data_IF_325956503731
#
_entry.id   IF_325956503731
#
_cell.length_a   1.000
_cell.length_b   1.000
_cell.length_c   1.000
_cell.angle_alpha   90.00
_cell.angle_beta   90.00
_cell.angle_gamma   90.00
#
_symmetry.space_group_name_H-M   'P 1'
#
loop_
_entity.id
_entity.type
_entity.pdbx_description
1 polymer ?
#
# COMPACT_ATOMS: atom_id res chain seq x y z
N UNK A 1 14.85 7.42 7.63
CA UNK A 1 14.03 6.67 8.15
C UNK A 1 13.12 5.66 7.26
N UNK A 2 12.63 4.57 7.67
CA UNK A 2 11.51 3.67 6.54
C UNK A 2 9.96 4.22 7.28
N UNK A 3 9.08 4.16 6.42
CA UNK A 3 7.65 4.33 6.41
C UNK A 3 7.40 3.10 7.46
N UNK A 4 6.37 3.02 8.33
CA UNK A 4 6.00 2.05 8.94
C UNK A 4 5.04 1.09 7.84
N UNK A 5 5.57 0.06 7.42
CA UNK A 5 5.02 -1.41 6.55
C UNK A 5 3.23 -1.36 7.53
N UNK A 6 2.39 -1.62 6.72
CA UNK A 6 1.46 -2.41 6.85
C UNK A 6 1.80 -3.40 8.10
N UNK A 7 1.45 -3.61 9.68
CA UNK A 7 1.84 -5.12 10.02
C UNK A 7 1.00 -5.79 10.47
N UNK A 8 0.87 -7.08 10.54
CA UNK A 8 -0.03 -8.32 11.04
C UNK A 8 -1.73 -7.38 11.18
N UNK A 9 -1.54 -7.11 12.22
CA UNK A 9 -2.53 -6.88 12.84
C UNK A 9 -3.88 -5.71 12.71
N UNK A 10 -2.64 -4.98 11.19
CA UNK A 10 -3.42 -4.53 10.80
C UNK A 10 -4.18 -5.10 9.43
N UNK A 11 -3.29 -6.00 8.84
CA UNK A 11 -3.85 -6.69 7.73
C UNK A 11 -4.67 -7.44 8.85
N UNK A 12 -5.05 -8.06 9.53
CA UNK A 12 -5.89 -8.93 9.99
C UNK A 12 -6.68 -7.73 10.71
N UNK A 13 -7.06 -6.89 11.55
CA UNK A 13 -7.84 -5.75 11.33
C UNK A 13 -8.92 -5.54 9.72
N UNK A 14 -8.23 -5.24 9.06
CA UNK A 14 -8.53 -4.55 7.61
C UNK A 14 -9.15 -6.10 7.05
N UNK A 15 -8.85 -7.61 7.34
CA UNK A 15 -9.79 -8.93 6.91
C UNK A 15 -11.12 -8.75 7.21
N UNK A 16 -10.72 -8.57 8.84
CA UNK A 16 -12.03 -8.31 9.71
C UNK A 16 -13.43 -7.29 9.45
N UNK A 17 -12.85 -5.98 8.95
CA UNK A 17 -13.69 -5.40 8.83
C UNK A 17 -13.75 -4.17 10.06
N UNK A 18 -12.57 -4.37 10.54
CA UNK A 18 -12.65 -4.46 12.34
C UNK A 18 -11.68 -2.94 12.18
N UNK A 19 -11.05 -3.00 11.36
CA UNK A 19 -9.64 -1.61 11.03
C UNK A 19 -10.72 0.00 11.46
N UNK A 20 -10.41 0.25 12.48
CA UNK A 20 -11.50 1.61 12.85
C UNK A 20 -10.52 2.76 12.01
N UNK A 21 -9.64 2.47 11.99
CA UNK A 21 -8.68 3.69 11.58
C UNK A 21 -7.93 3.53 10.37
N UNK A 22 -8.83 2.88 9.39
CA UNK A 22 -8.61 2.62 8.19
C UNK A 22 -7.83 3.44 7.31
N UNK A 23 -8.41 4.68 7.40
CA UNK A 23 -7.41 5.90 6.56
C UNK A 23 -5.80 6.22 6.86
N UNK A 24 -5.55 5.62 7.84
CA UNK A 24 -4.25 5.51 8.54
C UNK A 24 -2.96 4.85 7.90
N UNK A 25 -3.74 3.20 7.69
CA UNK A 25 -3.87 1.90 7.30
C UNK A 25 -3.48 2.21 5.57
N UNK A 26 -4.49 2.37 5.21
CA UNK A 26 -4.48 2.67 3.28
C UNK A 26 -4.47 3.95 2.73
N UNK A 27 -3.96 4.51 1.59
CA UNK A 27 -3.76 5.96 0.96
C UNK A 27 -2.60 5.92 0.33
N UNK A 28 -1.81 7.76 0.71
CA UNK A 28 -0.38 8.04 1.10
C UNK A 28 -0.40 8.11 2.17
N UNK A 29 1.00 8.17 2.37
CA UNK A 29 1.15 8.55 3.62
C UNK A 29 2.47 8.87 4.19
N UNK A 30 3.05 10.05 3.76
CA UNK A 30 4.22 10.97 3.73
C UNK A 30 5.26 10.76 5.23
N UNK A 31 6.31 10.12 5.17
CA UNK A 31 7.31 10.23 5.97
C UNK A 31 8.85 10.49 5.61
N UNK A 32 9.67 10.88 6.70
CA UNK A 32 11.16 11.52 6.44
C UNK A 32 11.69 10.19 5.91
N UNK A 33 11.66 10.47 4.36
CA UNK A 33 12.23 10.08 3.40
C UNK A 33 11.51 9.18 1.65
N UNK A 34 10.30 9.48 2.25
CA UNK A 34 8.83 9.26 1.16
C UNK A 34 7.86 9.34 1.26
N UNK A 35 7.19 8.61 0.61
CA UNK A 35 5.51 8.34 0.62
C UNK A 35 4.96 7.00 0.54
N UNK A 36 4.59 6.14 1.72
CA UNK A 36 4.23 4.91 1.43
C UNK A 36 3.07 4.88 0.92
N UNK A 37 2.51 4.22 0.12
CA UNK A 37 1.11 3.89 -0.96
C UNK A 37 0.89 2.71 -0.10
N UNK A 38 -0.33 2.40 -0.04
CA UNK A 38 -1.25 1.36 0.01
C UNK A 38 -2.91 1.08 -0.68
N UNK A 39 -3.02 0.26 -1.42
CA UNK A 39 -4.39 0.22 -1.98
C UNK A 39 -4.98 -1.68 -1.52
N UNK A 40 -6.34 -1.55 -1.28
CA UNK A 40 -6.61 -2.82 -1.49
C UNK A 40 -7.50 -3.13 -2.83
N UNK A 41 -6.72 -4.31 -3.43
CA UNK A 41 -7.27 -4.57 -4.63
C UNK A 41 -7.03 -6.24 -4.90
N UNK A 42 -7.85 -6.93 -4.09
CA UNK A 42 -7.55 -8.24 -3.72
C UNK A 42 -7.60 -9.31 -5.34
N UNK A 43 -8.39 -9.22 -6.04
CA UNK A 43 -8.42 -9.49 -7.63
C UNK A 43 -7.18 -9.03 -8.57
N UNK A 44 -6.59 -7.75 -8.34
CA UNK A 44 -5.83 -7.42 -9.52
C UNK A 44 -4.73 -8.27 -9.32
N UNK A 45 -3.95 -8.52 -10.88
CA UNK A 45 -2.87 -9.37 -10.81
C UNK A 45 -1.35 -8.76 -11.04
N UNK A 46 -1.88 -7.41 -11.11
CA UNK A 46 -0.15 -6.37 -10.92
C UNK A 46 -0.97 -5.00 -10.34
N UNK A 47 -0.53 -4.31 -9.51
CA UNK A 47 -0.69 -3.08 -8.94
C UNK A 47 0.67 -2.54 -9.02
N UNK A 48 0.52 -1.08 -9.90
CA UNK A 48 1.90 0.14 -10.11
C UNK A 48 1.55 1.12 -9.63
N UNK A 49 2.75 2.29 -9.09
CA UNK A 49 2.96 3.10 -8.99
C UNK A 49 3.16 4.05 -9.86
N UNK A 50 2.63 4.80 -10.46
CA UNK A 50 2.70 6.32 -11.63
C UNK A 50 2.01 6.98 -11.16
N UNK A 51 3.04 8.74 -11.62
CA UNK A 51 2.99 10.09 -11.22
C UNK A 51 3.74 10.49 -11.91
N UNK A 52 3.95 12.37 -11.62
CA UNK A 52 4.75 13.21 -12.27
C UNK A 52 6.37 12.39 -11.96
N UNK A 53 6.53 11.97 -10.59
CA UNK A 53 7.81 12.24 -10.13
C UNK A 53 8.54 10.75 -10.94
N UNK A 54 7.57 9.36 -11.95
CA UNK A 54 8.32 8.97 -12.42
C UNK A 54 7.98 9.19 -14.31
N UNK A 55 7.41 10.25 -14.47
CA UNK A 55 7.24 10.84 -15.67
C UNK A 55 6.35 9.68 -16.62
N UNK A 56 5.01 9.31 -15.51
CA UNK A 56 3.59 8.19 -15.75
C UNK A 56 4.36 7.38 -15.99
N UNK A 57 5.95 6.69 -16.46
CA UNK A 57 5.99 5.39 -16.35
C UNK A 57 5.65 4.19 -15.73
N UNK A 58 4.69 3.41 -16.54
CA UNK A 58 4.05 1.74 -16.05
C UNK A 58 5.02 0.77 -16.02
N UNK A 59 6.36 1.09 -15.70
CA UNK A 59 7.47 0.00 -15.62
C UNK A 59 8.06 -0.33 -14.76
N UNK A 60 8.09 1.09 -13.64
CA UNK A 60 9.28 1.67 -12.80
C UNK A 60 8.84 1.05 -11.43
N UNK A 61 7.57 0.87 -11.36
CA UNK A 61 6.96 0.85 -9.28
C UNK A 61 6.27 -0.36 -9.15
N UNK A 62 6.38 -1.25 -9.38
CA UNK A 62 5.76 -2.46 -8.49
C UNK A 62 4.95 -2.49 -7.78
N UNK A 63 3.70 -2.58 -7.03
CA UNK A 63 3.47 -2.49 -5.61
C UNK A 63 4.00 -4.27 -5.25
N UNK A 64 4.25 -4.53 -4.06
CA UNK A 64 4.53 -5.81 -3.51
C UNK A 64 2.81 -5.58 -2.68
N UNK A 65 2.58 -7.47 -3.23
CA UNK A 65 1.00 -7.78 -2.12
C UNK A 65 1.28 -8.51 -0.81
N UNK A 66 0.67 -8.11 -0.07
CA UNK A 66 0.48 -8.50 0.69
C UNK A 66 -0.62 -10.14 0.84
N UNK A 67 -0.16 -11.12 0.65
CA UNK A 67 -0.52 -12.42 0.65
C UNK A 67 -1.61 -12.44 2.03
N UNK A 68 -3.52 -13.21 1.10
CA UNK A 68 -4.14 -13.29 2.32
C UNK A 68 -5.32 -11.44 2.53
N UNK A 69 -4.52 -11.20 2.36
CA UNK A 69 -5.52 -9.43 2.33
C UNK A 69 -5.99 -9.01 1.24
N UNK A 70 -5.25 -9.04 0.02
CA UNK A 70 -5.06 -8.35 -1.26
C UNK A 70 -5.02 -6.76 -1.07
N UNK A 71 -4.27 -6.10 -0.20
CA UNK A 71 -3.70 -5.34 -0.33
C UNK A 71 -2.32 -5.26 -0.90
N UNK A 72 -1.85 -4.26 -1.66
CA UNK A 72 -0.80 -3.91 -1.99
C UNK A 72 -0.03 -2.71 -1.18
N UNK A 73 1.43 -2.60 -1.62
CA UNK A 73 2.14 -1.76 -0.55
C UNK A 73 3.11 -1.69 -1.29
N UNK A 74 3.76 0.07 -1.32
CA UNK A 74 5.05 0.70 -1.65
C UNK A 74 5.86 1.77 -0.84
N UNK A 75 6.78 1.67 -0.47
CA UNK A 75 7.33 2.79 0.18
C UNK A 75 8.34 3.97 -0.64
#
# INVERSE_FOLDING_TARGET
MTAPELGDLDLYLIGEGRHHRLWEALGAHPYDGGTRFAVWAPNAREVRLVGDFNGWDRTTLPMVRHDGSGIWELD
#
